data_IF_190502951443
#
_entry.id   IF_190502951443
#
_cell.length_a   1.000
_cell.length_b   1.000
_cell.length_c   1.000
_cell.angle_alpha   90.00
_cell.angle_beta   90.00
_cell.angle_gamma   90.00
#
_symmetry.space_group_name_H-M   'P 1'
#
loop_
_entity.id
_entity.type
_entity.pdbx_description
1 polymer ?
#
# COMPACT_ATOMS: atom_id res chain seq x y z
N UNK A 1 -3.81 16.16 65.13
CA UNK A 1 -3.96 15.59 63.86
C UNK A 1 -4.80 15.91 63.04
N UNK A 2 -5.70 17.02 63.11
CA UNK A 2 -5.91 17.58 62.09
C UNK A 2 -5.31 18.28 61.19
N UNK A 3 -4.29 19.46 61.47
CA UNK A 3 -3.46 19.83 60.96
C UNK A 3 -2.56 18.89 60.14
N UNK A 4 -1.76 17.92 60.51
CA UNK A 4 -1.67 16.87 59.52
C UNK A 4 -2.24 16.60 58.41
N UNK A 5 -3.32 16.60 58.69
CA UNK A 5 -4.43 15.84 57.50
C UNK A 5 -4.31 16.96 56.40
N UNK A 6 -4.66 18.01 56.64
CA UNK A 6 -4.55 18.82 55.56
C UNK A 6 -3.41 19.11 54.98
N UNK A 7 -2.49 19.19 55.26
CA UNK A 7 -0.77 18.68 55.16
C UNK A 7 -0.46 17.56 53.89
N UNK A 8 -0.77 16.58 54.61
CA UNK A 8 -0.37 15.63 53.91
C UNK A 8 -2.03 16.15 52.29
N UNK A 9 -3.15 15.66 52.75
CA UNK A 9 -3.96 16.00 51.43
C UNK A 9 -3.22 17.37 50.36
N UNK A 10 -2.89 18.39 50.82
CA UNK A 10 -2.30 19.35 49.87
C UNK A 10 -0.56 18.96 49.12
N UNK A 11 0.14 17.56 49.83
CA UNK A 11 0.88 17.54 49.66
C UNK A 11 0.57 16.01 48.19
N UNK A 12 -0.47 15.63 48.74
CA UNK A 12 -1.17 14.65 47.28
C UNK A 12 -1.13 15.48 45.94
N UNK A 13 -1.98 16.84 46.00
CA UNK A 13 -2.21 17.05 45.01
C UNK A 13 -0.98 17.70 44.62
N UNK A 14 0.25 18.13 44.96
CA UNK A 14 1.22 18.52 43.87
C UNK A 14 2.38 17.63 43.02
N UNK A 15 1.84 16.66 43.90
CA UNK A 15 2.59 15.27 43.17
C UNK A 15 2.33 14.91 41.81
N UNK A 16 1.12 15.87 41.38
CA UNK A 16 0.58 14.81 39.68
C UNK A 16 1.36 15.97 38.48
N UNK A 17 1.72 17.10 38.81
CA UNK A 17 2.01 18.05 37.79
C UNK A 17 3.38 17.31 36.28
N UNK A 18 3.15 16.21 36.19
CA UNK A 18 3.93 15.69 34.76
C UNK A 18 3.77 14.62 33.68
N UNK A 19 2.49 14.89 33.02
CA UNK A 19 2.48 14.43 31.58
C UNK A 19 2.51 15.00 30.47
N UNK A 20 3.36 14.83 30.21
CA UNK A 20 3.78 14.77 28.36
C UNK A 20 3.92 13.94 27.77
N UNK A 21 3.39 13.30 27.06
CA UNK A 21 3.20 12.08 26.15
C UNK A 21 3.17 12.34 25.09
N UNK A 22 4.14 12.78 23.64
CA UNK A 22 3.93 12.93 22.72
C UNK A 22 4.45 11.52 21.62
N UNK A 23 3.57 11.61 21.24
CA UNK A 23 3.49 9.82 20.63
C UNK A 23 3.36 9.99 18.67
N UNK A 24 4.15 9.80 17.90
CA UNK A 24 4.46 9.92 16.87
C UNK A 24 4.52 8.49 16.19
N UNK A 25 3.11 7.99 15.42
CA UNK A 25 3.07 6.73 14.61
C UNK A 25 3.71 7.40 13.26
N UNK A 26 4.28 6.12 12.52
CA UNK A 26 5.10 5.98 11.33
C UNK A 26 3.63 4.37 10.38
N UNK A 27 3.26 5.04 9.40
CA UNK A 27 2.67 4.10 8.47
C UNK A 27 3.26 4.15 7.17
N UNK A 28 3.40 2.90 6.66
CA UNK A 28 4.02 2.56 5.41
C UNK A 28 3.32 2.33 3.91
N UNK A 29 3.35 2.96 3.34
CA UNK A 29 1.87 2.66 1.99
C UNK A 29 3.18 1.89 0.86
N UNK A 30 3.29 0.60 0.52
CA UNK A 30 4.38 0.71 -1.14
C UNK A 30 3.37 0.02 -1.49
N UNK A 31 3.57 0.89 -2.95
CA UNK A 31 2.95 1.04 -3.94
C UNK A 31 3.68 -0.15 -5.23
N UNK A 32 3.48 -0.96 -6.24
CA UNK A 32 3.82 -1.25 -6.72
C UNK A 32 3.39 -1.24 -7.96
N UNK A 33 4.26 -0.34 -8.99
CA UNK A 33 3.78 -0.57 -10.36
C UNK A 33 5.20 -1.51 -11.44
N UNK A 34 3.96 -1.91 -12.49
CA UNK A 34 4.51 -2.20 -13.56
C UNK A 34 4.42 -1.83 -15.19
N UNK A 35 5.90 -1.76 -15.82
CA UNK A 35 5.75 -1.30 -16.62
C UNK A 35 5.68 -2.45 -17.51
N UNK A 36 5.12 -2.48 -18.92
CA UNK A 36 5.08 -3.63 -20.00
C UNK A 36 5.19 -2.59 -21.05
N UNK A 37 6.60 -2.95 -21.80
CA UNK A 37 7.23 -2.53 -23.23
C UNK A 37 6.61 -3.41 -24.17
N UNK A 38 5.77 -2.70 -25.09
CA UNK A 38 5.49 -3.66 -25.98
C UNK A 38 6.88 -3.49 -27.40
N UNK A 39 7.06 -4.75 -27.34
CA UNK A 39 8.65 -4.94 -28.33
C UNK A 39 8.19 -5.59 -29.43
N UNK A 40 9.22 -5.57 -30.59
CA UNK A 40 8.26 -5.70 -31.60
C UNK A 40 9.60 -6.37 -32.31
N UNK A 41 9.17 -7.79 -32.31
CA UNK A 41 10.13 -9.28 -32.51
C UNK A 41 9.78 -9.75 -34.46
N UNK A 42 10.96 -10.21 -34.58
CA UNK A 42 10.89 -10.38 -35.80
C UNK A 42 11.47 -12.03 -35.78
N UNK A 43 11.10 -13.16 -35.61
CA UNK A 43 11.23 -14.42 -36.08
C UNK A 43 11.40 -15.04 -37.13
N UNK A 44 12.22 -15.32 -37.15
CA UNK A 44 13.04 -16.31 -38.59
C UNK A 44 11.74 -17.41 -38.40
N UNK A 45 10.91 -17.69 -39.18
CA UNK A 45 10.30 -19.08 -39.69
C UNK A 45 11.44 -20.40 -39.82
N UNK A 46 10.88 -21.58 -39.65
CA UNK A 46 11.37 -22.95 -39.68
C UNK A 46 10.89 -23.00 -41.18
N UNK A 47 12.20 -22.85 -41.76
CA UNK A 47 11.09 -23.10 -43.77
C UNK A 47 11.18 -24.40 -43.95
N UNK A 48 10.33 -24.89 -44.14
CA UNK A 48 9.20 -26.03 -44.36
C UNK A 48 9.92 -26.93 -46.48
N UNK A 49 10.63 -27.66 -46.20
CA UNK A 49 11.40 -28.34 -47.02
C UNK A 49 10.62 -29.27 -47.67
N UNK A 50 9.72 -29.67 -48.76
CA UNK A 50 9.41 -31.57 -48.92
C UNK A 50 9.73 -31.37 -50.31
N UNK A 51 10.07 -32.72 -50.60
CA UNK A 51 10.07 -33.19 -52.00
C UNK A 51 9.75 -34.47 -52.19
N UNK A 52 8.61 -34.56 -52.94
CA UNK A 52 8.13 -36.05 -53.86
C UNK A 52 8.74 -36.07 -55.37
N UNK A 53 9.17 -37.61 -55.79
CA UNK A 53 9.48 -37.76 -57.07
C UNK A 53 8.12 -38.66 -57.64
N UNK A 54 7.65 -38.33 -58.62
CA UNK A 54 6.44 -39.49 -59.47
C UNK A 54 6.85 -39.80 -60.55
N UNK A 55 6.36 -40.80 -61.09
CA UNK A 55 6.75 -41.33 -62.63
C UNK A 55 6.20 -40.40 -63.45
N UNK A 56 4.72 -39.95 -63.23
CA UNK A 56 3.55 -39.67 -63.85
C UNK A 56 4.06 -38.07 -64.10
N UNK A 57 3.15 -37.66 -64.96
CA UNK A 57 3.30 -36.76 -66.23
C UNK A 57 2.53 -35.49 -65.15
N UNK A 58 2.17 -35.45 -64.09
CA UNK A 58 1.36 -34.79 -62.81
C UNK A 58 1.59 -35.52 -61.30
N UNK A 59 1.79 -34.07 -60.32
CA UNK A 59 2.56 -34.39 -59.04
C UNK A 59 1.93 -33.91 -58.09
N UNK A 60 1.42 -33.95 -56.74
CA UNK A 60 0.65 -33.24 -56.04
C UNK A 60 1.38 -33.21 -54.58
N UNK A 61 1.69 -32.48 -54.25
CA UNK A 61 2.77 -31.88 -52.72
C UNK A 61 1.88 -31.14 -51.71
N UNK A 62 1.63 -31.83 -50.61
CA UNK A 62 1.14 -30.59 -49.19
C UNK A 62 1.91 -30.63 -48.34
N UNK A 63 2.19 -29.19 -47.50
CA UNK A 63 2.60 -29.75 -46.13
C UNK A 63 1.08 -28.84 -45.51
N UNK A 64 1.50 -28.79 -44.06
CA UNK A 64 0.65 -28.62 -43.14
C UNK A 64 0.09 -27.00 -43.27
N UNK A 65 0.55 -26.19 -44.40
CA UNK A 65 0.14 -24.87 -44.21
C UNK A 65 -0.15 -24.32 -45.78
N UNK A 66 0.21 -25.25 -46.65
CA UNK A 66 0.22 -25.11 -48.19
C UNK A 66 0.16 -26.41 -49.37
N UNK A 67 -0.28 -26.31 -49.94
CA UNK A 67 -0.10 -27.52 -51.14
C UNK A 67 -0.05 -26.83 -52.83
N UNK A 68 0.70 -27.46 -53.68
CA UNK A 68 1.03 -27.66 -54.59
C UNK A 68 0.67 -28.57 -55.93
N UNK A 69 0.18 -28.12 -56.77
CA UNK A 69 0.01 -29.03 -57.88
C UNK A 69 1.11 -28.57 -59.07
N UNK A 70 1.74 -29.92 -60.05
CA UNK A 70 2.46 -29.65 -60.65
C UNK A 70 1.57 -30.56 -61.91
N UNK A 71 1.55 -29.76 -63.20
CA UNK A 71 1.08 -31.03 -64.17
C UNK A 71 1.96 -30.65 -65.58
N UNK A 72 2.46 -31.98 -66.39
CA UNK A 72 2.85 -31.40 -67.67
C UNK A 72 2.39 -31.75 -68.77
N UNK A 73 2.19 -31.06 -69.47
CA UNK A 73 1.35 -31.06 -71.03
C UNK A 73 2.17 -30.67 -72.26
N UNK A 74 2.13 -31.12 -73.47
CA UNK A 74 2.43 -30.62 -74.31
C UNK A 74 3.42 -29.67 -74.45
N UNK A 75 4.70 -30.11 -73.84
CA UNK A 75 5.85 -29.45 -73.49
C UNK A 75 6.02 -28.28 -72.85
N UNK A 76 4.95 -28.35 -71.90
CA UNK A 76 4.46 -27.08 -70.95
C UNK A 76 4.19 -27.45 -69.42
N UNK A 77 5.24 -27.37 -68.72
CA UNK A 77 5.17 -27.39 -66.90
C UNK A 77 3.96 -26.92 -66.59
N UNK A 78 2.56 -26.97 -66.38
CA UNK A 78 1.82 -26.12 -65.44
C UNK A 78 1.73 -26.20 -63.76
N UNK A 79 2.23 -25.23 -63.27
CA UNK A 79 2.80 -25.29 -61.99
C UNK A 79 1.87 -24.36 -61.07
N UNK A 80 1.06 -25.04 -59.62
CA UNK A 80 -0.05 -24.03 -59.11
C UNK A 80 0.65 -24.25 -57.71
N UNK A 81 0.45 -23.24 -56.26
CA UNK A 81 0.48 -22.78 -55.10
C UNK A 81 -0.50 -22.55 -54.39
N UNK A 82 -0.85 -23.26 -53.33
CA UNK A 82 -2.28 -22.34 -52.64
C UNK A 82 -1.95 -22.64 -51.53
N UNK A 83 -2.43 -21.77 -50.00
CA UNK A 83 -2.42 -21.82 -48.87
C UNK A 83 -3.84 -22.08 -48.17
N UNK A 84 -3.58 -22.94 -47.55
CA UNK A 84 -4.92 -23.38 -46.72
C UNK A 84 -5.54 -22.62 -45.99
N UNK A 85 -7.11 -22.65 -46.14
CA UNK A 85 -7.42 -21.10 -45.46
C UNK A 85 -7.26 -21.61 -44.02
N UNK A 86 -6.79 -20.36 -42.93
CA UNK A 86 -6.06 -20.72 -41.46
C UNK A 86 -5.30 -21.18 -41.05
N UNK A 87 -3.96 -21.52 -42.55
CA UNK A 87 -2.57 -21.77 -41.85
C UNK A 87 -2.41 -21.14 -40.86
N UNK A 88 -1.91 -21.34 -39.44
CA UNK A 88 -0.84 -20.76 -38.46
C UNK A 88 0.21 -21.18 -38.37
N UNK A 89 0.95 -20.27 -37.86
CA UNK A 89 2.43 -20.83 -37.63
C UNK A 89 2.35 -20.33 -36.13
N UNK A 90 2.72 -21.22 -35.04
CA UNK A 90 3.04 -20.76 -33.73
C UNK A 90 4.42 -20.32 -33.46
N UNK A 91 4.96 -19.12 -33.26
CA UNK A 91 5.78 -18.46 -32.42
C UNK A 91 6.00 -17.99 -31.41
N UNK A 92 6.76 -18.28 -30.60
CA UNK A 92 7.14 -18.25 -30.05
C UNK A 92 8.28 -16.88 -29.20
N UNK A 93 6.81 -15.88 -28.88
CA UNK A 93 7.62 -14.55 -28.36
C UNK A 93 7.75 -14.67 -26.67
N UNK A 94 9.56 -14.51 -26.58
CA UNK A 94 9.65 -14.00 -25.24
C UNK A 94 9.26 -12.65 -24.86
N UNK A 95 8.12 -12.18 -23.77
CA UNK A 95 8.27 -10.93 -23.08
C UNK A 95 9.16 -11.16 -22.11
N UNK A 96 9.79 -9.92 -22.11
CA UNK A 96 10.93 -9.34 -21.07
C UNK A 96 9.30 -8.40 -19.99
N UNK A 97 9.64 -8.62 -18.88
CA UNK A 97 8.73 -8.08 -17.65
C UNK A 97 9.95 -7.70 -17.24
N UNK A 98 9.93 -6.19 -16.98
CA UNK A 98 10.82 -5.45 -15.93
C UNK A 98 9.84 -5.10 -14.65
N UNK A 99 10.05 -5.21 -13.73
CA UNK A 99 9.54 -4.98 -12.45
C UNK A 99 10.32 -4.43 -11.91
N UNK A 100 9.69 -3.03 -11.37
CA UNK A 100 10.21 -1.83 -11.15
C UNK A 100 9.37 -1.40 -9.79
N UNK A 101 10.64 -2.24 -8.76
CA UNK A 101 9.94 -1.96 -7.12
C UNK A 101 10.09 -0.27 -6.91
N UNK A 102 9.56 0.73 -7.03
CA UNK A 102 9.57 2.16 -6.12
C UNK A 102 9.15 1.88 -5.21
N UNK A 103 10.23 2.43 -3.95
CA UNK A 103 10.00 2.04 -2.37
C UNK A 103 9.49 3.82 -2.26
N UNK A 104 8.30 4.48 -2.17
CA UNK A 104 8.15 5.94 -2.09
C UNK A 104 8.48 5.79 -0.18
N UNK A 105 9.45 6.66 0.03
CA UNK A 105 9.44 6.87 1.68
C UNK A 105 8.66 7.90 1.98
N UNK A 106 7.74 7.67 3.12
CA UNK A 106 6.35 8.32 3.32
C UNK A 106 6.59 9.41 3.86
N UNK A 107 6.17 10.61 3.98
CA UNK A 107 6.43 11.70 4.25
C UNK A 107 6.13 11.90 5.70
N UNK A 108 6.06 12.55 6.55
CA UNK A 108 5.45 12.10 8.28
C UNK A 108 4.43 12.89 8.06
N UNK A 109 2.75 13.18 8.24
CA UNK A 109 1.77 13.69 8.29
C UNK A 109 0.99 13.63 9.64
N UNK A 110 0.64 14.71 10.80
CA UNK A 110 -0.23 14.06 11.69
C UNK A 110 -1.31 14.07 11.48
N UNK A 111 -1.65 12.60 12.43
CA UNK A 111 -3.14 12.28 12.50
C UNK A 111 -3.63 12.23 13.45
N UNK A 112 -4.53 12.80 14.14
CA UNK A 112 -5.09 12.93 15.52
C UNK A 112 -5.17 11.51 15.69
N UNK A 113 -4.70 10.87 16.59
CA UNK A 113 -4.76 9.82 17.40
C UNK A 113 -5.98 9.86 18.62
N UNK A 114 -6.90 8.60 18.71
CA UNK A 114 -7.97 8.56 20.07
C UNK A 114 -7.19 8.31 21.24
N UNK A 115 -7.30 8.84 22.27
CA UNK A 115 -6.24 8.59 23.67
C UNK A 115 -6.85 7.23 24.22
N UNK A 116 -5.86 6.76 24.06
CA UNK A 116 -6.35 5.28 25.11
C UNK A 116 -6.64 5.44 26.50
N UNK A 117 -7.33 4.30 27.08
CA UNK A 117 -8.36 4.66 27.87
C UNK A 117 -7.24 5.05 29.36
N UNK A 118 -6.02 4.68 29.35
CA UNK A 118 -5.09 4.85 30.24
C UNK A 118 -4.68 6.68 30.16
N UNK A 119 -4.72 7.79 29.05
CA UNK A 119 -3.92 8.50 28.55
C UNK A 119 -5.08 9.20 29.08
N UNK A 120 -6.61 8.77 29.03
CA UNK A 120 -8.04 9.58 29.04
C UNK A 120 -7.71 9.66 30.53
N UNK A 121 -7.76 8.92 31.36
CA UNK A 121 -7.24 8.28 32.41
C UNK A 121 -6.89 9.69 33.65
N UNK A 122 -5.44 9.62 32.75
CA UNK A 122 -4.38 10.69 32.87
C UNK A 122 -4.29 11.94 32.77
N UNK A 123 -5.41 12.23 31.90
CA UNK A 123 -5.78 13.72 31.27
C UNK A 123 -6.89 13.96 32.38
N UNK A 124 -7.70 13.29 32.69
CA UNK A 124 -9.19 13.37 33.91
C UNK A 124 -8.46 13.66 35.25
N UNK A 125 -7.69 12.77 35.49
CA UNK A 125 -6.87 12.87 37.27
C UNK A 125 -6.32 14.36 37.10
N UNK A 126 -5.56 14.41 36.18
CA UNK A 126 -5.10 15.73 36.09
C UNK A 126 -5.88 16.92 36.41
N UNK A 127 -7.11 17.02 35.18
CA UNK A 127 -8.33 18.08 35.48
C UNK A 127 -8.44 17.35 36.99
N UNK A 128 -8.91 16.70 37.53
CA UNK A 128 -9.56 16.71 39.46
C UNK A 128 -8.81 17.10 39.85
N UNK A 129 -7.88 17.06 39.85
CA UNK A 129 -6.68 17.40 40.98
C UNK A 129 -6.39 19.23 41.05
N UNK A 130 -6.33 20.05 39.97
CA UNK A 130 -6.18 21.19 39.83
C UNK A 130 -7.75 22.04 40.56
N UNK A 131 -9.07 20.80 40.05
CA UNK A 131 -10.26 21.76 40.79
C UNK A 131 -10.14 21.90 41.77
N UNK A 132 -9.71 20.53 42.45
CA UNK A 132 -9.20 20.02 44.15
C UNK A 132 -8.95 21.02 44.80
N UNK A 133 -7.69 21.55 43.94
CA UNK A 133 -6.63 22.74 44.43
C UNK A 133 -6.99 24.33 44.68
N UNK A 134 -7.88 24.30 43.83
CA UNK A 134 -8.85 25.63 43.49
C UNK A 134 -9.76 25.74 44.69
N UNK A 135 -10.69 24.91 44.96
CA UNK A 135 -11.66 24.96 46.12
C UNK A 135 -11.51 24.39 47.37
N UNK A 136 -9.92 23.77 47.85
CA UNK A 136 -8.85 24.29 48.96
C UNK A 136 -9.05 25.98 49.29
N UNK A 137 -8.13 26.46 48.36
CA UNK A 137 -7.48 27.51 48.42
C UNK A 137 -9.00 28.87 48.59
N UNK A 138 -9.84 28.97 48.20
CA UNK A 138 -10.91 29.48 48.34
C UNK A 138 -11.62 29.11 49.82
N UNK A 139 -12.09 27.92 50.00
CA UNK A 139 -12.01 27.66 51.59
C UNK A 139 -11.29 27.59 52.87
N UNK A 140 -10.15 28.40 52.45
CA UNK A 140 -9.28 28.89 53.65
C UNK A 140 -9.67 30.57 52.90
N UNK A 141 -9.75 31.19 52.13
CA UNK A 141 -9.59 32.47 51.83
C UNK A 141 -11.19 32.92 53.10
N UNK A 142 -12.34 32.06 52.32
CA UNK A 142 -13.82 32.08 53.40
C UNK A 142 -13.60 32.21 54.60
N UNK A 143 -12.39 31.21 55.02
CA UNK A 143 -12.55 31.20 56.81
C UNK A 143 -11.77 31.80 57.24
N UNK A 144 -10.75 32.33 56.62
CA UNK A 144 -9.66 33.84 56.97
C UNK A 144 -10.72 34.75 56.94
N UNK A 145 -11.85 35.15 56.08
CA UNK A 145 -12.62 36.56 56.10
C UNK A 145 -13.33 36.17 57.10
N UNK A 146 -14.26 34.89 57.50
CA UNK A 146 -14.81 34.74 58.82
C UNK A 146 -14.14 35.14 60.19
N UNK A 147 -13.19 34.57 60.20
CA UNK A 147 -12.30 34.65 61.41
C UNK A 147 -11.81 36.24 61.75
N UNK A 148 -11.16 37.38 60.30
CA UNK A 148 -11.16 38.17 60.97
C UNK A 148 -12.72 39.05 61.19
N UNK A 149 -13.36 38.68 60.47
CA UNK A 149 -14.94 39.59 60.99
C UNK A 149 -15.22 39.47 62.59
N UNK A 150 -15.43 37.93 62.63
CA UNK A 150 -15.28 37.54 64.15
C UNK A 150 -14.25 38.24 64.77
N UNK A 151 -13.44 38.53 64.61
CA UNK A 151 -12.22 39.24 65.72
C UNK A 151 -12.92 40.90 65.71
N UNK A 152 -13.06 41.36 65.02
CA UNK A 152 -13.00 43.10 64.55
C UNK A 152 -14.72 43.32 65.22
N UNK A 153 -15.38 42.41 65.20
CA UNK A 153 -16.82 42.84 65.94
C UNK A 153 -17.20 41.97 67.88
N UNK A 154 -15.81 41.76 68.28
CA UNK A 154 -15.96 41.66 69.33
C UNK A 154 -14.68 42.49 70.31
#
# INVERSE_FOLDING_TARGET
MKRLLYVILLALSVCSCRTRTVYMPVETKVLDSIICHDTTFQEKLIPYKDSVSVSDTASFLRNPYAYSYASWNNGTLNHSLGIYPHATVTVKIPYFIERIRRIEVPKPYPVEKELSWWEKFKINYGGASLSINLTCILFVIAWLAIKIRKKLTM
#
